data_IF_307431366273
#
_entry.id   IF_307431366273
#
_cell.length_a   1.000
_cell.length_b   1.000
_cell.length_c   1.000
_cell.angle_alpha   90.00
_cell.angle_beta   90.00
_cell.angle_gamma   90.00
#
_symmetry.space_group_name_H-M   'P 1'
#
loop_
_entity.id
_entity.type
_entity.pdbx_description
1 polymer ?
#
# COMPACT_ATOMS: atom_id res chain seq x y z
N UNK A 1 15.44 27.89 -5.83
CA UNK A 1 14.51 27.63 -4.62
C UNK A 1 14.25 26.23 -5.12
N UNK A 2 13.64 25.96 -6.42
CA UNK A 2 13.26 24.24 -6.55
C UNK A 2 14.28 23.32 -6.44
N UNK A 3 15.54 23.71 -7.48
CA UNK A 3 16.83 22.57 -7.37
C UNK A 3 17.44 22.79 -6.02
N UNK A 4 17.26 23.36 -4.71
CA UNK A 4 17.49 23.35 -3.78
C UNK A 4 16.95 22.35 -2.97
N UNK A 5 15.39 22.54 -3.32
CA UNK A 5 14.34 21.23 -2.17
C UNK A 5 14.62 20.51 -2.82
N UNK A 6 14.89 20.18 -4.51
CA UNK A 6 15.26 18.94 -4.80
C UNK A 6 15.99 18.07 -4.64
N UNK A 7 17.54 18.80 -4.36
CA UNK A 7 18.56 17.93 -3.85
C UNK A 7 18.63 17.78 -2.61
N UNK A 8 18.05 18.14 -1.65
CA UNK A 8 17.76 18.26 -0.28
C UNK A 8 16.68 17.19 -0.24
N UNK A 9 15.64 16.77 -0.90
CA UNK A 9 14.28 16.01 -0.84
C UNK A 9 15.14 14.53 -1.75
N UNK A 10 16.22 14.69 -2.23
CA UNK A 10 16.70 13.26 -3.01
C UNK A 10 17.93 13.07 -1.90
N UNK A 11 18.49 13.59 -1.49
CA UNK A 11 19.68 13.47 -0.07
C UNK A 11 19.11 12.69 1.53
N UNK A 12 17.89 13.32 1.17
CA UNK A 12 16.80 12.31 2.56
C UNK A 12 16.06 11.57 2.17
N UNK A 13 15.16 11.24 0.93
CA UNK A 13 14.88 9.78 0.05
C UNK A 13 15.86 8.67 0.35
N UNK A 14 17.01 9.18 -0.09
CA UNK A 14 17.95 8.07 -0.53
C UNK A 14 18.83 7.80 0.75
N UNK A 15 18.71 8.72 2.10
CA UNK A 15 18.81 7.92 3.53
C UNK A 15 17.70 7.03 4.11
N UNK A 16 16.30 7.68 3.82
CA UNK A 16 15.33 6.63 4.48
C UNK A 16 15.00 5.71 3.25
N UNK A 17 15.25 5.46 1.91
CA UNK A 17 14.81 4.42 1.19
C UNK A 17 16.04 3.93 1.20
N UNK A 18 17.32 3.94 1.90
CA UNK A 18 18.67 3.62 1.98
C UNK A 18 19.00 2.29 2.75
N UNK A 19 20.12 1.66 2.41
CA UNK A 19 20.87 0.86 3.73
C UNK A 19 20.05 0.54 4.63
N UNK A 20 20.53 1.71 5.69
CA UNK A 20 19.79 1.54 7.17
C UNK A 20 18.88 1.78 7.61
N UNK A 21 17.41 2.64 6.46
CA UNK A 21 16.01 2.07 6.61
C UNK A 21 15.46 0.94 6.51
N UNK A 22 16.46 0.60 5.30
CA UNK A 22 15.59 -1.38 5.39
C UNK A 22 16.13 -2.10 5.94
N UNK A 23 17.82 -1.87 6.73
CA UNK A 23 18.61 -2.78 8.20
C UNK A 23 17.13 -2.84 9.20
N UNK A 24 16.60 -2.01 9.45
CA UNK A 24 15.60 -1.50 10.22
C UNK A 24 14.18 -1.89 10.36
N UNK A 25 13.83 -1.87 9.14
CA UNK A 25 12.78 -2.37 9.02
C UNK A 25 12.51 -3.91 8.51
N UNK A 26 13.72 -4.17 7.53
CA UNK A 26 13.64 -6.22 7.94
C UNK A 26 14.32 -6.70 9.36
N UNK A 27 15.36 -5.60 10.02
CA UNK A 27 15.52 -6.02 11.24
C UNK A 27 14.69 -6.44 12.30
N UNK A 28 13.96 -5.65 12.43
CA UNK A 28 12.52 -5.64 13.50
C UNK A 28 11.65 -6.45 12.78
N UNK A 29 11.14 -6.48 11.61
CA UNK A 29 10.20 -7.47 10.95
C UNK A 29 10.88 -9.11 11.46
N UNK A 30 12.64 -9.31 11.46
CA UNK A 30 12.87 -10.44 11.66
C UNK A 30 12.97 -10.92 13.10
N UNK A 31 13.03 -9.70 13.76
CA UNK A 31 13.13 -9.84 14.94
C UNK A 31 11.70 -10.28 15.92
N UNK A 32 10.75 -10.01 15.05
CA UNK A 32 9.16 -9.99 15.58
C UNK A 32 8.75 -11.59 14.83
N UNK A 33 9.60 -12.48 13.90
CA UNK A 33 9.21 -13.20 13.21
C UNK A 33 9.74 -14.46 14.23
N UNK A 34 10.88 -14.51 14.76
CA UNK A 34 11.96 -14.92 15.53
C UNK A 34 11.37 -14.87 16.57
N UNK A 35 10.69 -13.96 17.53
CA UNK A 35 10.06 -13.89 18.67
C UNK A 35 8.63 -14.39 18.83
N UNK A 36 8.10 -14.43 17.48
CA UNK A 36 6.63 -15.04 17.58
C UNK A 36 6.52 -16.81 16.82
N UNK A 37 7.54 -17.29 16.90
CA UNK A 37 8.21 -18.34 16.15
C UNK A 37 7.58 -18.66 14.76
N UNK A 38 7.80 -17.82 13.99
CA UNK A 38 7.77 -17.01 12.91
C UNK A 38 5.84 -17.53 12.40
N UNK A 39 5.23 -16.46 13.13
CA UNK A 39 3.64 -16.75 13.29
C UNK A 39 3.06 -16.97 12.04
N UNK A 40 3.41 -16.05 11.47
CA UNK A 40 3.15 -15.76 9.65
C UNK A 40 2.80 -16.87 8.97
N UNK A 41 3.91 -18.36 8.88
CA UNK A 41 4.02 -18.93 8.42
C UNK A 41 3.09 -20.44 8.88
N UNK A 42 3.15 -19.91 10.51
CA UNK A 42 2.16 -21.23 11.12
C UNK A 42 0.76 -20.92 11.09
N UNK A 43 0.67 -19.76 11.35
CA UNK A 43 -0.62 -19.30 11.29
C UNK A 43 -1.81 -18.64 9.70
N UNK A 44 -0.87 -18.70 9.00
CA UNK A 44 -1.15 -18.34 7.75
C UNK A 44 -2.59 -18.79 7.60
N UNK A 45 -3.05 -20.37 7.42
CA UNK A 45 -3.92 -21.16 6.70
C UNK A 45 -5.09 -20.70 7.80
N UNK A 46 -4.95 -20.28 8.83
CA UNK A 46 -5.81 -19.82 9.74
C UNK A 46 -5.71 -18.54 9.22
N UNK A 47 -5.49 -17.86 9.50
CA UNK A 47 -5.54 -16.11 8.99
C UNK A 47 -6.44 -16.41 7.42
N UNK A 48 -6.11 -17.04 6.74
CA UNK A 48 -6.88 -17.07 5.43
C UNK A 48 -8.29 -17.68 5.46
N UNK A 49 -9.05 -18.66 6.19
CA UNK A 49 -9.59 -19.22 6.45
C UNK A 49 -10.44 -18.28 7.03
N UNK A 50 -10.01 -17.47 8.08
CA UNK A 50 -10.53 -16.71 8.81
C UNK A 50 -11.05 -15.40 8.28
N UNK A 51 -10.17 -14.82 6.95
CA UNK A 51 -10.37 -14.07 6.84
C UNK A 51 -11.67 -14.11 4.96
N UNK A 52 -11.41 -15.40 4.10
CA UNK A 52 -11.96 -15.77 3.15
C UNK A 52 -13.67 -15.98 3.53
N UNK A 53 -13.52 -16.86 4.97
CA UNK A 53 -14.72 -17.39 5.30
C UNK A 53 -15.74 -16.12 5.72
N UNK A 54 -14.96 -15.01 5.79
CA UNK A 54 -16.21 -13.60 6.30
C UNK A 54 -16.77 -12.94 4.73
N UNK A 55 -16.34 -13.39 3.51
CA UNK A 55 -16.57 -12.30 2.24
C UNK A 55 -18.07 -12.65 2.13
N UNK A 56 -18.33 -13.56 2.50
CA UNK A 56 -20.06 -13.99 2.44
C UNK A 56 -21.11 -13.80 3.86
N UNK A 57 -20.35 -13.27 4.65
CA UNK A 57 -21.17 -13.10 6.28
C UNK A 57 -21.53 -11.21 6.24
N UNK A 58 -23.28 -11.24 6.14
CA UNK A 58 -23.45 -9.89 6.41
C UNK A 58 -23.28 -9.86 7.85
N UNK A 59 -23.06 -9.35 8.89
CA UNK A 59 -22.44 -8.84 10.01
C UNK A 59 -22.67 -7.65 10.16
N UNK A 60 -23.37 -7.04 10.69
CA UNK A 60 -23.35 -5.48 11.54
C UNK A 60 -22.38 -5.44 12.38
N UNK A 61 -21.57 -4.44 12.60
CA UNK A 61 -20.34 -3.34 13.30
C UNK A 61 -21.78 -2.65 14.64
N UNK A 62 -20.99 -2.55 15.90
CA UNK A 62 -21.70 -1.91 16.59
C UNK A 62 -21.15 -0.48 16.67
N UNK A 63 -22.23 0.84 16.89
CA UNK A 63 -21.91 2.19 16.83
C UNK A 63 -20.83 2.51 17.23
N UNK A 64 -20.36 3.51 16.27
CA UNK A 64 -19.00 3.93 16.49
C UNK A 64 -17.75 2.51 15.80
N UNK A 65 -18.16 1.86 15.17
CA UNK A 65 -16.72 1.29 14.42
C UNK A 65 -18.01 0.19 13.33
N UNK A 66 -16.61 0.07 12.38
CA UNK A 66 -16.76 -1.37 10.87
C UNK A 66 -16.70 -3.01 11.89
N UNK A 67 -16.86 -3.57 10.65
CA UNK A 67 -16.70 -5.25 10.95
C UNK A 67 -15.26 -5.37 10.64
N UNK A 68 -14.75 -6.36 11.86
CA UNK A 68 -13.38 -6.76 11.24
C UNK A 68 -12.91 -6.95 9.77
N UNK A 69 -14.08 -7.53 9.13
CA UNK A 69 -13.70 -7.82 7.65
C UNK A 69 -13.73 -6.42 7.00
N UNK A 70 -14.66 -5.54 7.56
CA UNK A 70 -14.77 -3.93 6.48
C UNK A 70 -13.23 -3.46 6.79
N UNK A 71 -12.92 -3.45 8.22
CA UNK A 71 -11.44 -2.92 8.19
C UNK A 71 -10.35 -3.54 8.00
N UNK A 72 -10.52 -4.57 7.67
CA UNK A 72 -9.41 -4.98 6.58
C UNK A 72 -9.83 -4.98 5.19
N UNK A 73 -11.14 -4.99 4.75
CA UNK A 73 -11.15 -4.48 3.27
C UNK A 73 -10.31 -2.64 3.09
N UNK A 74 -10.66 -1.86 4.35
CA UNK A 74 -10.52 -0.65 3.96
C UNK A 74 -8.80 -0.57 4.10
N UNK A 75 -8.43 -1.71 5.12
CA UNK A 75 -6.79 -1.58 5.17
C UNK A 75 -6.16 -2.07 3.58
N UNK A 76 -6.68 -3.04 2.81
CA UNK A 76 -5.89 -3.48 1.52
C UNK A 76 -6.69 -2.60 0.59
N UNK A 77 -7.82 -1.93 0.57
CA UNK A 77 -7.80 -0.43 -0.26
C UNK A 77 -6.82 0.40 -0.40
N UNK A 78 -5.98 0.60 0.50
CA UNK A 78 -4.61 1.61 1.14
C UNK A 78 -4.05 1.01 0.39
N UNK A 79 -4.15 0.08 0.57
CA UNK A 79 -2.33 -1.48 0.03
C UNK A 79 -2.83 -1.48 -0.93
N UNK A 80 -3.46 -2.22 -1.70
CA UNK A 80 -4.01 -2.13 -2.66
C UNK A 80 -4.40 -1.39 -3.81
N UNK A 81 -2.77 -0.98 -4.76
CA UNK A 81 -2.80 0.45 -4.96
C UNK A 81 -2.54 0.53 -6.46
N UNK A 82 -1.74 1.62 -6.75
CA UNK A 82 -0.85 1.70 -7.72
C UNK A 82 0.69 1.06 -7.55
N UNK A 83 0.87 0.99 -6.17
CA UNK A 83 1.73 0.08 -5.94
C UNK A 83 2.41 -1.45 -6.20
N UNK A 84 0.73 -1.59 -6.47
CA UNK A 84 1.18 -3.07 -6.77
C UNK A 84 1.63 -3.48 -8.44
N UNK A 85 1.08 -2.42 -9.38
CA UNK A 85 1.05 -2.20 -10.42
C UNK A 85 2.17 -0.86 -11.21
N UNK A 86 2.18 0.09 -10.83
CA UNK A 86 3.55 0.78 -11.25
C UNK A 86 4.83 0.82 -10.34
N UNK A 87 4.56 0.74 -9.52
CA UNK A 87 5.51 -0.15 -8.12
C UNK A 87 6.28 -1.27 -8.71
N UNK A 88 5.64 -1.94 -8.34
CA UNK A 88 6.09 -3.28 -9.20
C UNK A 88 6.98 -3.39 -10.59
N UNK A 89 6.59 -2.75 -11.66
CA UNK A 89 6.87 -2.35 -12.52
C UNK A 89 8.63 -1.23 -12.77
N UNK A 90 8.40 -0.70 -11.52
CA UNK A 90 9.65 0.50 -11.75
C UNK A 90 10.36 -0.17 -10.79
N UNK A 91 10.37 -1.38 -9.83
CA UNK A 91 11.35 -2.52 -9.09
C UNK A 91 11.79 -3.43 -10.32
N UNK A 92 11.08 -3.50 -11.18
CA UNK A 92 11.91 -4.29 -12.15
C UNK A 92 12.54 -3.33 -13.59
N UNK A 93 11.76 -2.55 -13.64
CA UNK A 93 12.73 -1.79 -14.52
C UNK A 93 14.21 -1.40 -13.97
N UNK A 94 13.84 -1.30 -13.09
CA UNK A 94 15.58 -0.72 -12.28
C UNK A 94 16.35 -1.36 -11.34
N UNK A 95 15.23 -2.40 -10.85
CA UNK A 95 16.45 -3.11 -9.86
C UNK A 95 16.46 -5.27 -10.99
N UNK A 96 15.92 -5.18 -11.86
CA UNK A 96 15.91 -6.44 -12.63
C UNK A 96 14.44 -7.11 -12.47
N UNK A 97 14.81 -7.98 -12.90
CA UNK A 97 13.63 -9.25 -12.32
C UNK A 97 13.95 -9.84 -10.91
N UNK A 98 14.85 -9.68 -10.20
CA UNK A 98 15.24 -10.04 -8.89
C UNK A 98 14.93 -9.60 -8.09
N UNK A 99 14.32 -8.20 -8.11
CA UNK A 99 14.41 -7.10 -7.79
C UNK A 99 12.46 -8.13 -6.95
N UNK A 100 11.70 -8.71 -7.47
CA UNK A 100 10.86 -9.32 -6.51
C UNK A 100 10.98 -10.48 -6.23
N UNK A 101 12.01 -11.44 -5.96
CA UNK A 101 12.66 -12.01 -4.96
C UNK A 101 12.44 -10.84 -3.45
N UNK A 102 13.25 -9.88 -3.70
CA UNK A 102 13.58 -8.74 -2.75
C UNK A 102 12.03 -8.59 -1.88
N UNK A 103 11.23 -8.05 -3.16
CA UNK A 103 9.62 -7.93 -2.82
C UNK A 103 9.10 -9.02 -1.60
N UNK A 104 8.92 -10.30 -1.72
CA UNK A 104 8.58 -11.76 -1.53
C UNK A 104 9.38 -11.07 0.36
N UNK A 105 10.65 -11.28 0.45
CA UNK A 105 11.46 -11.49 1.33
C UNK A 105 10.79 -10.08 2.38
N UNK A 106 10.84 -9.08 1.48
CA UNK A 106 10.41 -7.47 2.64
C UNK A 106 8.99 -8.02 3.01
N UNK A 107 7.85 -8.75 2.60
CA UNK A 107 6.53 -9.28 2.29
C UNK A 107 6.51 -10.47 3.39
N UNK A 108 7.39 -11.46 3.20
CA UNK A 108 7.79 -12.57 4.76
C UNK A 108 7.90 -12.28 5.94
N UNK A 109 8.88 -10.93 5.99
CA UNK A 109 8.93 -10.24 6.97
C UNK A 109 7.89 -9.71 7.68
N UNK A 110 7.60 -8.45 6.79
CA UNK A 110 6.21 -7.69 6.56
C UNK A 110 4.97 -8.00 6.95
N UNK A 111 4.58 -9.67 7.09
CA UNK A 111 3.19 -10.38 7.40
C UNK A 111 3.53 -9.88 9.19
N UNK A 112 4.17 -10.63 9.87
CA UNK A 112 4.71 -10.13 11.37
C UNK A 112 4.68 -8.69 11.87
N UNK A 113 5.63 -7.86 11.02
CA UNK A 113 5.35 -6.51 11.35
C UNK A 113 3.62 -6.23 11.10
N UNK A 114 3.52 -6.16 10.36
CA UNK A 114 1.72 -5.87 10.15
C UNK A 114 1.09 -6.24 11.05
N UNK A 115 1.38 -7.46 11.76
CA UNK A 115 0.60 -8.50 13.17
C UNK A 115 0.74 -7.72 13.73
N UNK A 116 2.09 -7.40 14.21
CA UNK A 116 1.96 -6.27 15.50
C UNK A 116 1.58 -5.37 15.62
N UNK A 117 1.64 -4.33 14.41
CA UNK A 117 0.75 -2.89 14.77
C UNK A 117 -0.41 -3.11 14.22
N UNK A 118 -1.07 -4.38 13.84
CA UNK A 118 -2.56 -4.69 14.24
C UNK A 118 -2.89 -4.53 15.59
N UNK A 119 -1.76 -5.54 16.36
CA UNK A 119 -2.34 -6.07 17.64
C UNK A 119 -2.39 -4.96 18.65
N UNK A 120 -0.80 -3.58 18.50
CA UNK A 120 -0.91 -2.58 19.05
C UNK A 120 -2.16 -1.37 18.80
N UNK A 121 -2.47 -1.39 17.82
CA UNK A 121 -3.67 -0.36 17.81
C UNK A 121 -4.83 -0.89 17.82
N UNK A 122 -5.10 -2.11 17.56
CA UNK A 122 -6.60 -2.29 18.72
C UNK A 122 -6.42 -2.43 20.05
N UNK A 123 -4.91 -2.62 20.61
CA UNK A 123 -4.99 -2.96 22.06
C UNK A 123 -5.01 -1.40 22.60
N UNK A 124 -4.63 -0.49 21.76
CA UNK A 124 -3.93 0.68 22.45
C UNK A 124 -5.26 1.66 21.84
N UNK A 125 -6.31 1.40 21.35
CA UNK A 125 -7.21 2.66 20.82
C UNK A 125 -7.91 2.62 21.93
N UNK A 126 -8.94 4.23 21.67
CA UNK A 126 -9.67 4.60 22.59
C UNK A 126 -10.87 5.11 21.48
N UNK A 127 -11.96 5.72 22.39
CA UNK A 127 -13.11 6.51 21.97
C UNK A 127 -12.77 7.22 21.20
N UNK A 128 -13.48 8.31 20.49
CA UNK A 128 -12.80 9.79 20.18
C UNK A 128 -14.15 10.55 21.05
N UNK A 129 -14.81 12.07 20.94
CA UNK A 129 -15.52 12.65 21.05
C UNK A 129 -16.68 12.26 20.38
N UNK A 130 -16.96 11.45 19.87
CA UNK A 130 -18.01 11.02 18.73
C UNK A 130 -18.60 9.39 18.90
N UNK A 131 -17.68 8.81 19.75
CA UNK A 131 -17.27 7.73 19.94
C UNK A 131 -16.81 6.39 19.22
N UNK A 132 -16.60 6.85 18.37
CA UNK A 132 -15.83 5.99 17.14
C UNK A 132 -14.37 5.37 17.86
N UNK A 133 -14.21 4.42 17.41
CA UNK A 133 -12.52 3.81 17.50
C UNK A 133 -11.84 4.42 16.55
N UNK A 134 -10.07 4.99 17.49
CA UNK A 134 -9.47 5.31 16.82
C UNK A 134 -8.30 5.38 17.43
N UNK A 135 -7.10 4.60 16.41
CA UNK A 135 -5.91 4.13 16.72
C UNK A 135 -4.74 4.08 15.92
N UNK A 136 -3.66 3.14 16.25
CA UNK A 136 -2.72 3.61 15.39
C UNK A 136 -1.45 3.92 15.83
N UNK A 137 -0.31 3.89 14.89
CA UNK A 137 1.02 4.67 15.41
C UNK A 137 1.05 5.18 16.79
N UNK A 138 0.30 6.25 16.81
CA UNK A 138 0.25 7.72 17.12
C UNK A 138 -0.27 7.57 18.55
N UNK A 139 -1.34 6.66 18.74
CA UNK A 139 -2.32 5.95 19.61
C UNK A 139 -1.44 4.93 20.37
N UNK A 140 -0.89 3.67 19.96
CA UNK A 140 0.03 3.14 20.76
C UNK A 140 1.30 3.75 21.20
N UNK A 141 1.92 4.75 20.62
CA UNK A 141 2.83 5.37 20.98
C UNK A 141 2.61 6.53 22.43
N UNK A 142 1.45 6.72 22.31
CA UNK A 142 1.04 8.06 23.01
C UNK A 142 0.72 7.25 24.67
N UNK A 143 -0.40 6.08 24.60
CA UNK A 143 -0.93 5.38 25.36
C UNK A 143 -0.38 4.50 26.01
N UNK A 144 0.84 3.51 24.97
CA UNK A 144 1.41 2.58 25.54
C UNK A 144 3.02 2.63 25.87
N UNK A 145 3.89 3.56 25.47
CA UNK A 145 4.94 4.18 25.76
C UNK A 145 4.75 5.31 26.97
N UNK A 146 3.72 5.88 27.09
CA UNK A 146 3.47 7.07 27.90
C UNK A 146 4.04 8.50 27.90
N UNK A 147 4.08 9.51 28.57
CA UNK A 147 3.89 10.85 28.29
C UNK A 147 5.04 11.39 27.55
N UNK A 148 6.02 11.25 27.99
CA UNK A 148 7.72 11.57 27.32
C UNK A 148 7.16 11.01 26.06
N UNK A 149 6.82 10.32 25.57
CA UNK A 149 6.90 9.68 24.17
C UNK A 149 5.73 10.42 23.40
N UNK A 150 5.20 11.35 23.87
CA UNK A 150 3.86 12.17 23.26
C UNK A 150 4.72 12.77 21.73
N UNK A 151 5.92 13.37 21.90
CA UNK A 151 6.12 14.02 20.78
C UNK A 151 6.53 13.07 19.33
N UNK A 152 7.32 12.17 19.63
CA UNK A 152 7.33 11.33 18.94
C UNK A 152 5.64 10.45 18.07
N UNK A 153 4.80 10.63 19.23
CA UNK A 153 3.20 10.35 18.49
C UNK A 153 3.37 11.18 17.41
N UNK A 154 2.88 12.74 18.11
CA UNK A 154 2.81 14.10 17.17
C UNK A 154 3.66 13.70 15.92
N UNK A 155 4.95 13.64 15.55
CA UNK A 155 5.65 13.68 14.72
C UNK A 155 5.24 12.81 13.53
N UNK A 156 5.17 11.26 14.16
CA UNK A 156 4.25 10.49 12.95
C UNK A 156 2.99 11.02 12.48
N UNK A 157 1.72 11.26 13.32
CA UNK A 157 0.97 11.84 12.93
C UNK A 157 0.99 13.31 12.16
N UNK A 158 2.30 14.05 12.58
CA UNK A 158 2.44 14.97 10.97
C UNK A 158 2.84 14.88 10.00
N UNK A 159 3.97 13.82 10.06
CA UNK A 159 4.11 12.89 8.90
C UNK A 159 3.05 12.51 7.99
N UNK A 160 2.24 11.86 8.42
CA UNK A 160 1.01 11.20 7.92
C UNK A 160 -0.13 12.32 7.24
N UNK A 161 -0.42 13.47 7.71
CA UNK A 161 -0.92 14.56 7.48
C UNK A 161 -0.43 14.61 5.85
N UNK A 162 1.22 15.08 5.68
CA UNK A 162 1.75 15.44 4.87
C UNK A 162 1.57 14.75 3.78
N UNK A 163 1.74 13.25 4.25
CA UNK A 163 2.03 12.01 3.47
C UNK A 163 0.77 11.79 2.44
N UNK A 164 -0.42 11.75 2.96
CA UNK A 164 -1.41 11.89 2.27
C UNK A 164 -1.77 12.56 1.15
N UNK A 165 -1.56 13.39 1.19
CA UNK A 165 -1.81 14.76 0.33
C UNK A 165 -1.23 14.04 -1.14
N UNK A 166 0.23 13.38 -1.67
CA UNK A 166 1.38 13.30 -1.93
C UNK A 166 0.86 11.36 -2.50
N UNK A 167 1.39 10.70 -1.67
CA UNK A 167 0.82 9.43 -2.03
C UNK A 167 -0.36 8.44 -1.81
N UNK A 168 -1.11 9.14 -0.90
CA UNK A 168 -2.23 8.89 -0.69
C UNK A 168 -3.69 9.26 -1.84
N UNK A 169 -3.42 10.72 -2.31
CA UNK A 169 -4.10 11.40 -3.59
C UNK A 169 -3.56 11.35 -4.41
N UNK A 170 -2.57 12.36 -4.85
CA UNK A 170 -2.46 13.41 -6.01
C UNK A 170 -1.90 12.03 -7.02
N UNK A 171 -0.72 11.36 -6.48
CA UNK A 171 -0.14 10.06 -7.34
C UNK A 171 -1.40 9.31 -7.73
N UNK A 172 -2.06 8.75 -7.28
CA UNK A 172 -2.82 7.56 -7.67
C UNK A 172 -3.94 8.47 -8.67
N UNK A 173 -4.51 9.89 -8.38
CA UNK A 173 -4.98 10.72 -9.42
C UNK A 173 -4.17 10.83 -10.63
N UNK A 174 -3.17 11.17 -10.60
CA UNK A 174 -2.01 11.07 -11.71
C UNK A 174 -2.21 9.80 -12.10
N UNK A 175 -2.10 8.36 -11.62
CA UNK A 175 -2.49 7.09 -12.46
C UNK A 175 -3.70 6.83 -13.23
N UNK A 176 -4.53 7.51 -12.33
CA UNK A 176 -5.58 7.38 -12.96
C UNK A 176 -6.18 7.89 -14.18
N UNK A 177 -5.62 9.04 -13.90
CA UNK A 177 -5.36 9.80 -15.60
C UNK A 177 -4.81 9.33 -16.96
N UNK A 178 -3.59 9.17 -16.42
CA UNK A 178 -2.95 8.11 -17.14
C UNK A 178 -3.10 7.11 -17.78
N UNK A 179 -3.73 6.21 -17.18
CA UNK A 179 -4.76 5.01 -17.67
C UNK A 179 -5.89 5.62 -18.67
N UNK A 180 -6.24 6.43 -17.94
CA UNK A 180 -7.61 6.99 -19.07
C UNK A 180 -7.16 7.23 -20.21
N UNK A 181 -6.19 8.33 -20.13
CA UNK A 181 -5.76 8.76 -21.01
C UNK A 181 -4.84 7.63 -22.04
N UNK A 182 -4.22 6.65 -21.79
CA UNK A 182 -3.60 5.50 -22.12
C UNK A 182 -4.95 4.58 -23.27
N UNK A 183 -5.78 4.41 -22.63
CA UNK A 183 -7.49 3.79 -23.39
C UNK A 183 -7.75 4.80 -24.07
N UNK A 184 -8.24 6.50 -24.07
CA UNK A 184 -8.27 7.01 -24.89
C UNK A 184 -7.79 7.16 -26.41
N UNK A 185 -6.53 7.02 -26.42
CA UNK A 185 -5.71 7.18 -27.22
C UNK A 185 -5.62 6.12 -28.07
N UNK A 186 -5.70 4.95 -27.30
CA UNK A 186 -5.48 3.67 -27.68
C UNK A 186 -6.93 3.03 -28.95
N UNK A 187 -7.57 3.82 -28.53
CA UNK A 187 -9.01 3.81 -28.93
C UNK A 187 -9.50 5.05 -30.35
N UNK A 188 -8.58 5.97 -30.01
CA UNK A 188 -9.04 7.10 -31.14
C UNK A 188 -10.23 7.80 -30.92
N UNK A 189 -10.50 7.94 -29.69
CA UNK A 189 -11.80 8.53 -29.39
C UNK A 189 -11.49 10.10 -28.29
N UNK A 190 -9.75 10.57 -28.06
CA UNK A 190 -9.42 11.68 -27.90
C UNK A 190 -7.84 12.53 -28.36
N UNK A 191 -7.34 13.28 -28.79
CA UNK A 191 -6.30 13.42 -29.26
C UNK A 191 -5.51 14.34 -28.12
N UNK A 192 -4.29 14.05 -28.32
CA UNK A 192 -3.12 14.94 -27.10
C UNK A 192 -3.67 16.44 -26.78
N UNK A 193 -4.36 16.82 -27.31
CA UNK A 193 -4.63 18.49 -27.34
C UNK A 193 -6.19 18.08 -26.11
N UNK A 194 -6.97 17.30 -26.46
CA UNK A 194 -7.87 17.28 -25.68
C UNK A 194 -7.69 16.62 -24.22
N UNK A 195 -6.75 16.01 -24.02
CA UNK A 195 -6.25 15.52 -22.68
C UNK A 195 -6.44 16.41 -21.44
N UNK A 196 -5.90 17.52 -21.75
CA UNK A 196 -6.05 18.88 -20.65
C UNK A 196 -7.26 18.67 -20.02
N UNK A 197 -7.89 19.26 -20.80
CA UNK A 197 -9.72 19.35 -20.00
C UNK A 197 -10.21 18.12 -19.62
N UNK A 198 -9.76 17.13 -20.06
CA UNK A 198 -10.35 15.80 -19.95
C UNK A 198 -9.90 15.58 -18.86
N UNK A 199 -8.88 15.53 -18.62
CA UNK A 199 -8.45 15.35 -17.11
C UNK A 199 -8.64 16.34 -15.78
N UNK A 200 -8.66 17.60 -16.43
CA UNK A 200 -9.78 18.16 -15.25
C UNK A 200 -10.89 17.74 -15.07
N UNK A 201 -11.64 17.40 -15.72
CA UNK A 201 -12.88 16.63 -16.28
C UNK A 201 -13.18 15.85 -14.58
N UNK A 202 -12.25 15.14 -15.64
CA UNK A 202 -11.59 13.38 -14.29
C UNK A 202 -11.80 13.87 -12.54
N UNK A 203 -10.30 14.79 -12.51
CA UNK A 203 -9.78 15.44 -11.08
C UNK A 203 -11.21 15.91 -10.65
N UNK A 204 -12.58 17.15 -11.20
CA UNK A 204 -13.29 17.37 -10.38
C UNK A 204 -14.27 15.78 -10.27
N UNK A 205 -14.53 15.34 -11.12
CA UNK A 205 -15.26 13.96 -11.00
C UNK A 205 -15.11 13.12 -9.35
N UNK A 206 -13.74 12.60 -9.41
CA UNK A 206 -13.24 12.15 -8.36
C UNK A 206 -13.25 12.66 -7.29
N UNK A 207 -12.95 14.36 -7.33
CA UNK A 207 -12.92 15.10 -6.14
C UNK A 207 -14.14 14.58 -5.37
N UNK A 208 -15.64 14.93 -6.58
CA UNK A 208 -16.51 14.82 -5.67
C UNK A 208 -16.83 13.34 -5.31
N UNK A 209 -16.72 12.59 -5.95
CA UNK A 209 -17.24 11.12 -5.56
C UNK A 209 -16.08 10.78 -3.92
N UNK A 210 -14.87 11.38 -3.97
CA UNK A 210 -13.93 11.31 -2.88
C UNK A 210 -15.18 11.88 -1.83
N UNK A 211 -15.28 13.12 -2.14
CA UNK A 211 -16.10 13.85 -0.65
C UNK A 211 -17.43 13.21 -0.35
N UNK A 212 -17.66 12.72 -1.31
CA UNK A 212 -19.58 12.44 -0.79
C UNK A 212 -18.89 11.16 -0.31
N UNK A 213 -18.00 10.11 -0.36
CA UNK A 213 -17.60 8.72 0.23
C UNK A 213 -16.79 9.45 1.62
N UNK A 214 -16.16 10.46 1.61
CA UNK A 214 -15.21 10.47 2.97
C UNK A 214 -16.44 11.24 3.85
N UNK A 215 -16.98 12.00 3.92
CA UNK A 215 -18.09 12.96 4.47
C UNK A 215 -19.12 12.64 5.28
N UNK A 216 -19.05 11.12 4.35
CA UNK A 216 -20.14 9.62 5.31
C UNK A 216 -19.15 9.27 6.29
N UNK A 217 -18.02 9.52 6.26
CA UNK A 217 -17.85 9.07 7.55
C UNK A 217 -16.80 7.67 7.24
N UNK A 218 -16.93 6.68 8.47
CA UNK A 218 -15.69 5.62 8.72
C UNK A 218 -17.03 4.26 8.08
N UNK A 219 -17.85 4.22 8.64
CA UNK A 219 -18.82 3.29 7.96
C UNK A 219 -19.61 3.33 6.37
N UNK A 220 -19.28 4.73 5.68
CA UNK A 220 -19.77 4.28 4.30
C UNK A 220 -18.39 4.42 3.43
N UNK A 221 -17.33 4.45 3.87
CA UNK A 221 -15.94 3.92 3.65
C UNK A 221 -15.61 2.84 3.82
N UNK A 222 -16.06 2.24 5.00
CA UNK A 222 -16.02 0.66 4.95
C UNK A 222 -17.13 -0.19 4.16
N UNK A 223 -18.15 0.40 3.95
CA UNK A 223 -19.15 -0.58 2.99
C UNK A 223 -18.72 -0.23 1.60
N UNK A 224 -17.92 0.74 1.16
CA UNK A 224 -17.48 1.19 -0.15
C UNK A 224 -16.40 0.38 -0.47
N UNK A 225 -15.59 0.65 0.34
CA UNK A 225 -14.04 -0.64 0.44
C UNK A 225 -14.49 -2.07 0.19
N UNK A 226 -15.50 -2.67 1.39
CA UNK A 226 -15.84 -3.67 1.31
C UNK A 226 -16.08 -4.35 0.34
N UNK A 227 -17.25 -3.79 -0.98
CA UNK A 227 -17.36 -4.14 -2.25
C UNK A 227 -16.18 -4.20 -3.22
N UNK A 228 -15.88 -2.88 -3.02
CA UNK A 228 -14.92 -3.10 -4.11
C UNK A 228 -13.64 -3.48 -4.13
N UNK A 229 -13.13 -3.53 -3.30
CA UNK A 229 -11.56 -4.52 -2.66
C UNK A 229 -11.92 -6.11 -3.18
N UNK A 230 -12.72 -6.83 -3.01
CA UNK A 230 -12.59 -8.04 -3.52
C UNK A 230 -13.29 -8.11 -4.71
N UNK A 231 -13.74 -7.15 -5.51
CA UNK A 231 -14.30 -7.15 -6.77
C UNK A 231 -13.02 -6.65 -7.71
N UNK A 232 -11.96 -5.45 -7.25
CA UNK A 232 -10.98 -5.06 -7.91
C UNK A 232 -10.02 -6.39 -8.22
N UNK A 233 -9.33 -6.74 -6.89
CA UNK A 233 -8.90 -8.03 -6.35
C UNK A 233 -8.97 -8.97 -7.37
N UNK A 234 -10.07 -9.65 -7.62
CA UNK A 234 -10.90 -10.59 -8.58
C UNK A 234 -10.70 -10.00 -9.92
N UNK A 235 -10.92 -9.31 -10.57
CA UNK A 235 -10.78 -8.74 -11.94
C UNK A 235 -9.17 -8.81 -12.12
N UNK A 236 -8.38 -8.03 -11.18
CA UNK A 236 -6.95 -8.59 -11.74
C UNK A 236 -6.06 -9.71 -11.43
N UNK A 237 -6.09 -10.72 -10.73
CA UNK A 237 -6.07 -12.10 -10.78
C UNK A 237 -6.30 -12.67 -11.56
N UNK A 238 -7.66 -12.48 -11.77
CA UNK A 238 -8.06 -13.20 -13.32
C UNK A 238 -7.72 -12.72 -14.76
N UNK A 239 -7.02 -11.35 -14.99
CA UNK A 239 -6.83 -11.26 -16.57
C UNK A 239 -4.95 -11.52 -16.22
N UNK A 240 -4.52 -11.10 -14.91
CA UNK A 240 -3.30 -11.55 -14.70
C UNK A 240 -2.60 -13.33 -14.94
N UNK A 241 -3.61 -14.17 -14.21
CA UNK A 241 -3.85 -15.81 -14.70
C UNK A 241 -4.00 -15.74 -15.92
N UNK A 242 -4.83 -15.32 -16.95
CA UNK A 242 -4.57 -15.47 -18.09
C UNK A 242 -3.45 -15.23 -18.93
N UNK A 243 -3.12 -13.95 -18.85
CA UNK A 243 -1.75 -13.49 -19.37
C UNK A 243 -0.30 -14.69 -18.96
N UNK A 244 -0.63 -15.70 -17.49
CA UNK A 244 0.57 -16.27 -17.22
C UNK A 244 -0.18 -17.76 -18.07
N UNK A 245 -1.12 -18.14 -17.92
CA UNK A 245 -1.96 -19.12 -18.76
C UNK A 245 -1.68 -19.07 -20.40
N UNK A 246 -1.90 -18.34 -20.51
CA UNK A 246 -1.21 -18.32 -22.42
C UNK A 246 -0.13 -18.01 -22.61
N UNK A 247 0.79 -17.98 -21.58
CA UNK A 247 2.22 -17.88 -21.50
C UNK A 247 3.20 -18.68 -21.00
N UNK A 248 2.32 -19.51 -20.52
CA UNK A 248 2.74 -20.59 -19.46
C UNK A 248 4.19 -21.13 -19.61
N UNK A 249 4.71 -21.40 -20.69
CA UNK A 249 6.05 -22.10 -21.08
C UNK A 249 7.01 -20.98 -20.96
N UNK A 250 6.96 -19.48 -20.44
CA UNK A 250 7.93 -18.93 -20.26
C UNK A 250 8.03 -18.79 -18.84
N UNK A 251 7.15 -19.43 -18.22
CA UNK A 251 7.12 -19.44 -17.12
C UNK A 251 8.01 -19.90 -15.59
N UNK A 252 8.49 -21.11 -16.31
CA UNK A 252 9.85 -21.40 -15.60
C UNK A 252 11.36 -20.66 -15.79
N UNK A 253 11.21 -20.09 -17.26
CA UNK A 253 12.58 -19.09 -17.35
C UNK A 253 12.33 -18.12 -16.97
N UNK A 254 11.07 -17.56 -16.32
CA UNK A 254 10.79 -16.04 -15.82
C UNK A 254 11.18 -16.26 -14.39
N UNK A 255 10.81 -17.63 -13.60
CA UNK A 255 11.20 -17.46 -12.26
C UNK A 255 12.55 -17.77 -12.04
N UNK A 256 13.10 -18.78 -13.07
CA UNK A 256 14.77 -18.54 -13.00
C UNK A 256 15.62 -17.43 -13.08
N UNK A 257 14.84 -16.45 -13.72
CA UNK A 257 15.49 -15.14 -14.13
C UNK A 257 15.30 -13.89 -12.44
N UNK A 258 14.19 -14.54 -11.97
CA UNK A 258 14.30 -14.21 -10.61
C UNK A 258 14.52 -13.78 -9.70
N UNK A 259 14.98 -15.36 -9.69
CA UNK A 259 16.02 -16.21 -8.49
C UNK A 259 18.11 -15.99 -9.01
N UNK A 260 17.62 -15.85 -10.06
CA UNK A 260 19.29 -15.53 -10.72
C UNK A 260 19.69 -14.11 -10.45
N UNK A 261 18.63 -12.89 -11.08
CA UNK A 261 18.60 -11.77 -10.96
C UNK A 261 19.06 -11.17 -9.71
N UNK A 262 18.18 -11.78 -8.60
CA UNK A 262 18.12 -11.25 -7.12
C UNK A 262 19.45 -11.53 -6.81
N UNK A 263 20.43 -12.37 -7.03
CA UNK A 263 21.69 -12.17 -6.59
C UNK A 263 22.87 -12.09 -7.52
N UNK A 264 22.70 -11.96 -9.08
CA UNK A 264 23.46 -11.39 -9.85
C UNK A 264 22.57 -10.59 -11.03
N UNK A 265 22.18 -9.67 -11.02
CA UNK A 265 21.35 -9.24 -11.75
C UNK A 265 21.77 -8.53 -12.77
N UNK A 266 23.25 -8.71 -13.28
CA UNK A 266 23.63 -7.95 -14.17
C UNK A 266 23.66 -9.21 -15.25
N UNK A 267 23.53 -10.52 -15.35
CA UNK A 267 23.42 -11.19 -15.86
C UNK A 267 22.31 -12.02 -16.18
N UNK A 268 21.37 -10.98 -15.89
CA UNK A 268 19.78 -11.19 -16.41
C UNK A 268 19.45 -9.69 -17.08
N UNK A 269 20.33 -8.48 -17.08
CA UNK A 269 19.97 -7.20 -17.08
C UNK A 269 21.02 -7.20 -18.31
N UNK A 270 21.81 -7.74 -18.97
CA UNK A 270 22.94 -7.40 -19.77
C UNK A 270 24.12 -6.22 -19.14
N UNK A 271 24.13 -6.67 -17.41
CA UNK A 271 24.56 -5.83 -16.96
C UNK A 271 24.50 -4.41 -16.80
N UNK A 272 23.23 -3.70 -17.18
CA UNK A 272 22.52 -2.38 -16.94
C UNK A 272 22.42 -2.82 -15.23
N UNK A 273 21.42 -3.62 -14.58
CA UNK A 273 22.07 -3.66 -13.10
C UNK A 273 22.86 -4.31 -12.49
N UNK A 274 23.69 -3.14 -11.90
CA UNK A 274 25.21 -3.73 -11.78
C UNK A 274 25.16 -4.58 -10.26
N UNK A 275 24.56 -4.10 -9.47
CA UNK A 275 24.52 -4.86 -8.40
C UNK A 275 23.77 -5.64 -8.14
N UNK A 276 23.86 -6.56 -6.62
CA UNK A 276 22.82 -7.32 -5.52
C UNK A 276 21.65 -6.27 -5.14
N UNK A 277 22.76 -5.84 -4.53
CA UNK A 277 22.13 -4.07 -3.59
C UNK A 277 20.91 -3.59 -4.48
N UNK A 278 21.32 -2.67 -5.17
CA UNK A 278 20.38 -2.06 -6.67
C UNK A 278 18.87 -3.13 -6.34
N UNK A 279 19.33 -4.29 -6.78
CA UNK A 279 17.96 -5.14 -6.80
C UNK A 279 17.11 -5.59 -5.13
N UNK A 280 17.92 -5.78 -4.78
CA UNK A 280 17.38 -5.30 -3.18
C UNK A 280 16.56 -4.94 -2.71
N UNK A 281 17.46 -3.22 -2.87
CA UNK A 281 16.99 -1.65 -2.17
C UNK A 281 15.99 -1.81 -3.23
N UNK A 282 15.74 -1.72 -4.50
CA UNK A 282 14.53 -1.74 -5.16
C UNK A 282 13.27 -2.62 -4.62
N UNK A 283 13.46 -3.72 -4.54
CA UNK A 283 12.73 -5.06 -4.04
C UNK A 283 11.92 -4.77 -2.79
N UNK A 284 12.57 -5.01 -1.81
CA UNK A 284 12.33 -3.90 -0.42
C UNK A 284 11.49 -2.88 -0.33
N UNK A 285 12.10 -1.59 -1.28
CA UNK A 285 11.08 -0.32 -0.94
C UNK A 285 10.37 -0.55 -1.59
N UNK A 286 9.92 -1.09 -2.62
CA UNK A 286 8.90 -0.98 -3.56
C UNK A 286 7.48 -1.97 -2.70
N UNK A 287 8.59 -3.00 -2.25
CA UNK A 287 7.33 -4.26 -1.74
C UNK A 287 6.94 -3.56 -0.30
N UNK A 288 7.25 -2.53 0.56
CA UNK A 288 7.21 -1.78 1.66
C UNK A 288 6.01 -0.98 1.43
N UNK A 289 6.19 -0.02 0.35
CA UNK A 289 5.65 0.95 -0.28
C UNK A 289 4.47 0.48 -0.53
N UNK A 290 4.29 -0.77 -1.37
CA UNK A 290 2.76 -1.53 -1.88
C UNK A 290 2.08 -1.87 -0.26
N UNK A 291 2.72 -3.14 0.45
CA UNK A 291 2.21 -3.46 1.75
C UNK A 291 2.11 -2.54 2.85
N UNK A 292 2.58 -1.88 3.06
CA UNK A 292 2.69 -0.30 4.31
C UNK A 292 3.30 -1.01 5.56
N UNK A 293 3.69 -2.70 5.24
CA UNK A 293 4.41 -3.21 6.61
C UNK A 293 5.78 -2.28 7.33
N UNK A 294 5.77 -1.84 8.49
CA UNK A 294 6.62 -1.09 9.06
C UNK A 294 6.30 0.30 8.83
N UNK A 295 5.22 0.80 7.99
CA UNK A 295 4.68 2.34 7.80
C UNK A 295 3.73 2.52 9.45
N UNK A 296 3.02 1.24 9.52
CA UNK A 296 1.66 1.40 10.92
C UNK A 296 0.68 1.90 10.01
N UNK A 297 0.15 2.41 9.30
CA UNK A 297 -0.39 3.38 8.26
C UNK A 297 -2.04 2.30 8.20
N UNK A 298 -1.88 1.15 7.84
CA UNK A 298 -2.82 -0.01 7.80
C UNK A 298 -3.49 -0.15 9.38
N UNK A 299 -2.71 -0.39 10.50
CA UNK A 299 -2.98 -0.18 11.58
C UNK A 299 -4.73 0.40 11.91
N UNK A 300 -4.15 2.07 11.54
CA UNK A 300 -5.69 2.75 11.54
C UNK A 300 -6.54 2.47 11.06
N UNK A 301 -6.92 1.37 10.48
CA UNK A 301 -8.20 1.32 9.26
C UNK A 301 -8.39 -0.21 10.40
N UNK A 302 -7.52 -0.80 10.83
CA UNK A 302 -7.55 -2.42 12.19
C UNK A 302 -8.26 -1.83 13.11
N UNK A 303 -7.84 -0.74 14.05
CA UNK A 303 -7.92 -0.22 14.87
C UNK A 303 -9.58 0.74 14.98
N UNK A 304 -10.06 0.33 14.14
CA UNK A 304 -11.40 1.19 13.87
C UNK A 304 -12.72 -0.28 13.90
N UNK A 305 -12.21 -1.63 13.65
CA UNK A 305 -13.07 -2.52 14.06
C UNK A 305 -13.70 -2.69 14.83
N UNK A 306 -14.71 -3.70 15.53
CA UNK A 306 -15.69 -3.66 16.45
C UNK A 306 -15.36 -4.59 17.87
N UNK A 307 -13.65 -5.77 17.02
CA UNK A 307 -13.24 -6.68 17.55
C UNK A 307 -12.69 -6.26 19.12
N UNK A 308 -12.77 -7.75 19.80
CA UNK A 308 -12.17 -7.43 21.02
C UNK A 308 -11.26 -8.06 21.40
N UNK A 309 -10.45 -8.55 20.26
CA UNK A 309 -9.54 -9.80 20.44
C UNK A 309 -8.27 -9.25 19.33
N UNK A 310 -7.16 -8.77 19.83
CA UNK A 310 -6.18 -7.54 19.63
C UNK A 310 -5.39 -8.80 18.54
N UNK A 311 -5.55 -9.89 18.74
CA UNK A 311 -4.60 -10.72 18.04
C UNK A 311 -5.43 -11.70 17.19
N UNK A 312 -6.53 -11.94 17.18
CA UNK A 312 -7.85 -11.87 16.11
C UNK A 312 -7.80 -10.96 14.72
N UNK A 313 -7.47 -9.98 15.33
CA UNK A 313 -7.43 -8.70 13.90
C UNK A 313 -5.76 -8.67 13.24
N UNK A 314 -5.31 -8.90 14.29
CA UNK A 314 -3.77 -8.71 13.67
C UNK A 314 -3.47 -10.37 13.22
N UNK A 315 -4.37 -11.03 12.64
CA UNK A 315 -4.17 -11.83 11.70
C UNK A 315 -4.78 -11.45 10.27
N UNK A 316 -5.45 -10.92 10.34
CA UNK A 316 -6.06 -10.48 9.23
C UNK A 316 -5.07 -9.33 8.77
N UNK A 317 -4.09 -8.60 9.16
CA UNK A 317 -2.97 -8.28 8.78
C UNK A 317 -1.73 -9.25 8.17
N UNK A 318 -1.81 -10.21 8.57
CA UNK A 318 -0.78 -11.16 7.96
C UNK A 318 -1.31 -11.85 6.48
N UNK A 319 -2.53 -11.96 6.80
CA UNK A 319 -3.46 -12.19 5.19
C UNK A 319 -3.25 -10.56 4.56
N UNK A 320 -3.45 -9.54 4.90
CA UNK A 320 -3.51 -8.24 3.72
C UNK A 320 -1.98 -7.96 3.63
N UNK A 321 -1.20 -8.35 4.05
CA UNK A 321 0.20 -8.45 3.25
C UNK A 321 0.71 -9.50 2.04
N UNK A 322 0.36 -11.00 2.41
CA UNK A 322 -0.02 -11.61 1.66
C UNK A 322 -0.62 -11.66 0.48
N UNK A 323 -1.88 -10.86 0.41
CA UNK A 323 -2.90 -10.67 -0.54
C UNK A 323 -2.13 -9.72 -1.64
N UNK A 324 -1.91 -8.71 -0.93
CA UNK A 324 -0.68 -7.34 -1.42
C UNK A 324 0.11 -7.95 -2.27
N UNK A 325 1.04 -8.22 -1.63
CA UNK A 325 2.38 -8.60 -1.98
C UNK A 325 2.99 -9.63 -2.87
N UNK A 326 2.67 -11.23 -1.82
CA UNK A 326 2.85 -12.64 -2.40
C UNK A 326 1.78 -12.71 -3.52
N UNK A 327 0.35 -12.43 -4.10
CA UNK A 327 -0.12 -12.68 -4.59
C UNK A 327 -0.08 -11.17 -5.80
N UNK A 328 -1.01 -10.21 -5.40
CA UNK A 328 -1.34 -9.31 -6.58
C UNK A 328 0.76 -8.62 -7.18
N UNK A 329 1.69 -8.14 -6.34
CA UNK A 329 2.16 -7.78 -6.28
C UNK A 329 3.30 -9.24 -7.76
N UNK A 330 3.56 -10.31 -7.08
CA UNK A 330 3.64 -11.55 -8.10
C UNK A 330 3.10 -11.63 -9.06
N UNK A 331 1.62 -11.33 -9.19
CA UNK A 331 1.36 -11.80 -10.88
C UNK A 331 1.18 -10.39 -11.42
N UNK A 332 1.29 -9.14 -10.85
CA UNK A 332 2.47 -8.26 -11.85
C UNK A 332 3.50 -8.52 -12.44
N UNK A 333 4.32 -8.65 -11.56
CA UNK A 333 6.08 -8.86 -12.06
C UNK A 333 5.43 -10.17 -13.21
N UNK A 334 4.93 -11.43 -13.03
CA UNK A 334 5.26 -12.21 -13.26
C UNK A 334 4.66 -12.20 -15.07
N UNK A 335 2.93 -11.90 -15.07
CA UNK A 335 2.51 -10.79 -16.36
C UNK A 335 3.58 -10.04 -17.06
N UNK A 336 4.31 -9.00 -16.50
CA UNK A 336 5.39 -8.13 -17.02
C UNK A 336 6.56 -9.08 -17.86
N UNK A 337 7.04 -10.22 -17.26
CA UNK A 337 7.92 -11.08 -17.60
C UNK A 337 7.80 -12.03 -18.49
N UNK A 338 6.38 -12.56 -18.32
CA UNK A 338 5.93 -14.07 -19.08
C UNK A 338 5.60 -13.46 -20.61
N UNK A 339 5.39 -11.99 -20.86
CA UNK A 339 4.52 -11.39 -22.04
C UNK A 339 5.71 -11.28 -22.67
N UNK A 340 6.62 -11.10 -22.48
CA UNK A 340 7.57 -11.13 -23.30
C UNK A 340 7.77 -9.13 -23.79
N UNK A 341 6.85 -7.68 -22.73
CA UNK A 341 7.07 -6.53 -23.11
C UNK A 341 8.71 -6.53 -23.20
N UNK A 342 8.96 -5.46 -24.14
CA UNK A 342 10.62 -4.85 -24.16
C UNK A 342 10.63 -4.02 -22.78
N UNK A 343 11.33 -4.26 -22.08
CA UNK A 343 11.93 -3.64 -20.69
C UNK A 343 13.43 -3.17 -21.06
N UNK A 344 13.12 -1.33 -20.40
CA UNK A 344 14.25 -1.12 -20.63
C UNK A 344 14.94 -0.69 -19.03
N UNK A 345 15.66 -1.75 -18.67
CA UNK A 345 16.47 -1.81 -17.27
C UNK A 345 17.00 0.01 -17.41
N UNK A 346 17.19 0.42 -16.25
CA UNK A 346 17.89 1.21 -15.49
C UNK A 346 16.80 2.83 -15.94
N UNK A 347 16.10 2.59 -16.79
CA UNK A 347 15.11 4.03 -16.76
C UNK A 347 13.60 3.70 -15.94
N UNK A 348 13.29 4.86 -15.32
CA UNK A 348 12.14 5.05 -14.68
C UNK A 348 10.71 3.83 -15.39
N UNK A 349 9.97 3.01 -14.92
CA UNK A 349 8.82 2.65 -15.52
C UNK A 349 7.86 2.71 -14.72
N UNK A 350 6.46 2.62 -15.08
CA UNK A 350 5.49 2.72 -14.35
C UNK A 350 4.00 2.03 -14.70
N UNK A 351 3.16 2.56 -14.61
CA UNK A 351 1.94 1.70 -14.87
C UNK A 351 1.82 1.32 -16.29
N UNK A 352 2.59 1.91 -17.34
CA UNK A 352 2.44 1.50 -18.74
C UNK A 352 3.41 0.55 -18.85
N UNK A 353 4.56 -0.04 -18.05
CA UNK A 353 4.82 -1.21 -18.59
C UNK A 353 3.89 -2.61 -18.03
N UNK A 354 3.31 -2.62 -17.05
CA UNK A 354 2.60 -3.21 -16.80
C UNK A 354 1.35 -3.42 -17.82
N UNK A 355 0.53 -2.47 -18.47
CA UNK A 355 -0.45 -2.35 -19.40
C UNK A 355 0.32 -2.66 -20.87
N UNK A 356 1.46 -2.75 -21.37
CA UNK A 356 2.47 -3.06 -22.19
C UNK A 356 2.64 -4.39 -21.89
N UNK A 357 2.48 -5.43 -21.29
CA UNK A 357 2.40 -6.79 -20.60
C UNK A 357 1.07 -7.29 -20.85
N UNK A 358 -0.24 -6.85 -20.82
CA UNK A 358 -1.34 -7.52 -21.17
C UNK A 358 -1.43 -6.90 -22.79
N UNK A 359 -1.61 -6.03 -23.11
CA UNK A 359 -1.88 -5.57 -24.08
C UNK A 359 -0.48 -6.94 -25.25
N UNK A 360 0.67 -7.14 -25.31
CA UNK A 360 1.16 -8.47 -25.77
C UNK A 360 0.55 -9.25 -25.92
N UNK A 361 -0.03 -9.78 -24.53
CA UNK A 361 -0.95 -10.99 -24.65
C UNK A 361 -2.40 -10.93 -24.99
N UNK A 362 -3.21 -10.06 -24.79
CA UNK A 362 -4.42 -10.07 -25.11
C UNK A 362 -4.98 -8.87 -26.29
N UNK A 363 -4.24 -8.01 -26.63
CA UNK A 363 -4.36 -7.34 -27.80
C UNK A 363 -4.52 -5.49 -27.18
N UNK A 364 -5.17 -4.24 -27.89
CA UNK A 364 -5.02 -2.88 -27.53
C UNK A 364 -6.83 -3.27 -26.60
N UNK A 365 -7.43 -4.07 -27.55
CA UNK A 365 -8.98 -3.99 -26.29
C UNK A 365 -8.89 -4.46 -24.72
N UNK A 366 -7.98 -4.99 -24.19
CA UNK A 366 -7.27 -4.87 -23.11
C UNK A 366 -7.27 -3.53 -21.89
N UNK A 367 -6.42 -2.38 -22.80
CA UNK A 367 -6.52 -0.73 -22.47
C UNK A 367 -7.87 -0.70 -21.42
N UNK A 368 -9.27 -0.58 -22.02
CA UNK A 368 -10.07 -0.12 -21.09
C UNK A 368 -10.12 -1.29 -20.00
N UNK A 369 -9.98 -2.59 -20.04
CA UNK A 369 -10.25 -3.09 -18.73
C UNK A 369 -9.03 -2.79 -17.82
N UNK A 370 -7.87 -2.44 -18.14
CA UNK A 370 -6.43 -2.08 -17.31
C UNK A 370 -7.14 -0.78 -16.86
N UNK A 371 -7.58 -0.37 -17.74
CA UNK A 371 -7.96 1.56 -16.90
C UNK A 371 -8.76 1.37 -16.02
N UNK A 372 -9.94 0.33 -16.34
CA UNK A 372 -10.84 0.19 -15.26
C UNK A 372 -9.60 -0.28 -13.96
N UNK A 373 -9.34 -1.74 -14.04
CA UNK A 373 -8.54 -1.86 -12.76
C UNK A 373 -7.73 -1.27 -12.45
N UNK A 374 -7.15 -0.22 -13.20
CA UNK A 374 -6.22 1.30 -12.26
C UNK A 374 -6.82 2.25 -11.81
N UNK A 375 -8.54 2.26 -11.80
CA UNK A 375 -9.05 3.35 -11.49
C UNK A 375 -9.56 2.54 -10.38
N UNK A 376 -9.85 1.62 -10.02
CA UNK A 376 -10.88 0.63 -9.41
C UNK A 376 -9.39 0.60 -7.86
N UNK A 377 -8.24 0.42 -8.27
CA UNK A 377 -7.21 0.11 -7.38
C UNK A 377 -6.90 1.66 -7.08
N UNK A 378 -6.67 2.82 -7.57
CA UNK A 378 -5.92 3.93 -7.35
C UNK A 378 -6.81 4.73 -6.48
N UNK A 379 -8.50 4.76 -6.51
CA UNK A 379 -9.22 5.35 -6.00
C UNK A 379 -9.93 4.89 -4.72
N UNK A 380 -9.65 3.14 -4.61
CA UNK A 380 -9.76 2.65 -3.21
C UNK A 380 -8.93 3.13 -2.26
N UNK A 381 -7.26 3.68 -2.95
CA UNK A 381 -6.18 3.95 -1.99
C UNK A 381 -6.17 5.49 -1.92
N UNK A 382 -6.80 6.08 -2.42
CA UNK A 382 -7.75 7.51 -2.31
C UNK A 382 -8.69 7.31 -0.82
N UNK A 383 -9.22 7.04 -0.62
CA UNK A 383 -10.34 6.48 0.27
C UNK A 383 -9.69 6.23 1.79
N UNK A 384 -8.67 4.91 1.43
CA UNK A 384 -8.32 4.58 2.65
C UNK A 384 -7.10 5.44 3.33
N UNK A 385 -6.42 6.34 2.47
CA UNK A 385 -5.36 7.23 2.70
C UNK A 385 -6.30 8.17 3.56
N UNK A 386 -7.26 8.57 2.82
CA UNK A 386 -8.19 10.06 3.28
C UNK A 386 -8.75 9.61 4.46
N UNK A 387 -9.04 8.60 5.02
CA UNK A 387 -9.03 8.06 6.47
C UNK A 387 -7.91 8.04 7.61
N UNK A 388 -7.14 7.43 7.23
CA UNK A 388 -5.42 7.81 7.48
C UNK A 388 -5.14 9.34 7.64
N UNK A 389 -5.13 9.91 6.71
CA UNK A 389 -4.80 11.54 7.12
C UNK A 389 -6.00 12.26 8.13
N UNK A 390 -7.06 12.05 8.11
CA UNK A 390 -8.16 12.07 9.09
C UNK A 390 -8.00 11.86 10.31
N UNK A 391 -7.36 10.68 10.41
CA UNK A 391 -7.34 9.98 11.80
C UNK A 391 -5.93 10.71 12.71
N UNK A 392 -5.17 11.19 11.60
CA UNK A 392 -3.46 11.76 12.16
C UNK A 392 -3.92 13.13 12.53
N UNK A 393 -4.83 13.74 11.47
CA UNK A 393 -5.27 15.14 12.12
C UNK A 393 -5.73 15.45 13.06
N UNK A 394 -6.90 14.65 13.20
CA UNK A 394 -7.76 14.48 14.70
C UNK A 394 -7.05 14.19 15.51
N UNK A 395 -6.19 12.98 15.70
CA UNK A 395 -5.00 13.06 16.89
C UNK A 395 -4.18 14.25 16.80
N UNK A 396 -3.76 15.57 16.45
CA UNK A 396 -3.09 16.60 16.60
C UNK A 396 -4.25 17.86 16.87
N UNK A 397 -5.53 17.46 16.23
CA UNK A 397 -6.43 18.79 16.98
C UNK A 397 -7.72 18.64 16.86
N UNK A 398 -8.15 17.68 16.90
CA UNK A 398 -9.36 16.81 17.59
C UNK A 398 -10.17 16.55 16.36
N UNK A 399 -11.28 16.24 16.93
CA UNK A 399 -12.46 15.96 15.65
C UNK A 399 -13.05 17.06 14.43
N UNK A 400 -13.04 18.01 15.63
CA UNK A 400 -13.33 19.42 14.82
C UNK A 400 -13.00 19.70 13.08
N UNK A 401 -11.18 19.20 12.87
CA UNK A 401 -10.72 19.50 11.51
C UNK A 401 -11.20 18.77 10.86
N UNK A 402 -12.21 17.24 10.87
CA UNK A 402 -12.12 16.16 10.12
C UNK A 402 -12.38 16.88 8.87
N UNK A 403 -14.05 17.01 8.79
CA UNK A 403 -14.86 17.89 7.90
C UNK A 403 -14.42 18.58 6.64
N UNK A 404 -13.74 20.07 7.32
CA UNK A 404 -12.93 21.13 6.53
C UNK A 404 -11.15 20.01 5.96
N UNK A 405 -10.52 19.36 6.67
CA UNK A 405 -9.60 18.20 6.11
C UNK A 405 -10.08 17.28 4.89
N UNK A 406 -11.27 16.63 4.97
CA UNK A 406 -11.84 15.96 3.69
C UNK A 406 -12.21 16.33 2.90
N UNK A 407 -12.83 17.76 2.63
CA UNK A 407 -12.80 18.44 1.54
C UNK A 407 -11.50 18.90 0.79
N UNK A 408 -10.78 19.76 1.82
CA UNK A 408 -9.33 19.63 1.57
C UNK A 408 -8.98 18.82 0.65
N UNK A 409 -8.45 17.49 1.30
CA UNK A 409 -8.00 16.44 0.40
C UNK A 409 -8.55 15.56 -0.85
N UNK A 410 -9.95 15.79 -0.67
CA UNK A 410 -10.76 15.54 -1.96
C UNK A 410 -10.45 16.35 -3.24
N UNK A 411 -10.22 18.09 -3.06
CA UNK A 411 -9.72 18.79 -3.75
C UNK A 411 -8.61 19.12 -4.17
N UNK A 412 -7.56 18.37 -3.79
CA UNK A 412 -6.41 18.31 -4.02
C UNK A 412 -5.89 16.95 -5.66
N UNK A 413 -7.80 15.96 -5.40
CA UNK A 413 -7.75 15.53 -6.87
C UNK A 413 -7.36 16.27 -7.98
N UNK A 414 -8.09 17.27 -8.41
CA UNK A 414 -7.63 18.20 -9.01
C UNK A 414 -6.17 18.31 -9.50
N UNK A 415 -5.45 18.62 -8.52
CA UNK A 415 -4.00 18.70 -8.50
C UNK A 415 -3.25 17.38 -9.22
N UNK A 416 -3.57 16.28 -8.78
CA UNK A 416 -3.65 15.15 -9.21
C UNK A 416 -3.44 14.66 -11.15
N UNK A 417 -4.32 15.30 -11.05
CA UNK A 417 -5.01 15.09 -12.25
C UNK A 417 -4.52 15.84 -13.63
N UNK A 418 -4.09 17.45 -12.94
CA UNK A 418 -3.71 18.10 -14.20
C UNK A 418 -2.12 18.59 -14.42
N UNK A 419 -1.21 18.34 -12.99
CA UNK A 419 0.04 18.79 -12.85
C UNK A 419 0.89 17.82 -12.74
N UNK A 420 2.01 17.90 -13.68
CA UNK A 420 3.27 17.32 -13.70
C UNK A 420 4.04 16.77 -12.19
N UNK A 421 3.69 15.64 -11.37
CA UNK A 421 3.67 15.65 -10.64
C UNK A 421 5.46 14.97 -9.76
N UNK A 422 6.19 15.17 -10.76
CA UNK A 422 7.72 14.29 -10.59
C UNK A 422 8.27 14.63 -9.33
N UNK A 423 8.43 16.38 -8.92
CA UNK A 423 9.18 16.69 -7.48
C UNK A 423 7.75 15.89 -6.24
N UNK A 424 6.57 16.12 -6.34
CA UNK A 424 6.11 15.62 -5.38
C UNK A 424 6.03 14.74 -4.84
N UNK A 425 6.26 13.89 -6.18
CA UNK A 425 5.92 12.43 -6.20
C UNK A 425 7.35 11.54 -5.04
N UNK A 426 8.41 12.48 -5.44
CA UNK A 426 9.79 12.56 -4.63
C UNK A 426 9.21 12.47 -3.12
N UNK A 427 9.25 13.85 -3.06
CA UNK A 427 8.62 14.28 -1.94
C UNK A 427 7.63 13.59 -1.09
N UNK A 428 6.38 13.18 -2.00
CA UNK A 428 5.65 12.34 -1.12
C UNK A 428 6.24 10.89 -0.80
N UNK A 429 7.34 10.18 -1.39
CA UNK A 429 7.85 8.77 -1.42
C UNK A 429 8.86 9.01 0.18
N UNK A 430 9.34 10.54 0.55
CA UNK A 430 10.48 10.86 1.34
C UNK A 430 9.41 10.88 2.69
N UNK A 431 8.34 11.28 2.90
CA UNK A 431 7.41 11.64 3.65
C UNK A 431 6.94 10.30 4.02
N UNK A 432 6.51 9.52 3.42
CA UNK A 432 6.16 7.69 3.54
C UNK A 432 7.12 7.66 4.21
N UNK A 433 8.28 7.10 3.28
CA UNK A 433 9.49 6.41 4.43
C UNK A 433 10.06 7.01 5.77
N UNK A 434 9.88 8.30 5.89
CA UNK A 434 9.93 9.13 7.13
C UNK A 434 9.43 8.49 8.51
N UNK A 435 8.18 8.35 8.11
CA UNK A 435 6.65 7.47 8.97
C UNK A 435 7.13 6.32 9.41
N UNK A 436 7.82 5.43 8.71
CA UNK A 436 8.57 4.15 9.25
C UNK A 436 9.51 4.12 10.84
N UNK A 437 9.93 5.48 10.82
CA UNK A 437 11.26 5.96 12.20
C UNK A 437 10.29 5.67 12.94
N UNK A 438 9.42 6.24 13.32
CA UNK A 438 8.57 6.72 15.00
C UNK A 438 7.67 5.51 15.18
N UNK A 439 7.45 4.90 13.67
CA UNK A 439 6.62 3.77 13.79
C UNK A 439 7.39 2.31 14.74
N UNK A 440 8.53 2.37 14.02
CA UNK A 440 9.43 1.13 14.01
C UNK A 440 9.95 1.21 15.63
N UNK A 441 10.72 2.70 16.14
CA UNK A 441 10.79 2.20 17.33
C UNK A 441 9.82 2.18 18.19
N UNK A 442 8.35 2.78 17.95
CA UNK A 442 7.35 2.31 18.92
C UNK A 442 6.99 0.75 19.00
N UNK A 443 6.94 -0.15 17.85
CA UNK A 443 6.83 -1.43 17.58
C UNK A 443 7.80 -2.52 18.55
N UNK A 444 8.89 -1.83 17.94
CA UNK A 444 10.15 -2.54 18.73
C UNK A 444 9.95 -2.28 20.70
N UNK A 445 9.92 -1.20 20.63
CA UNK A 445 9.90 -0.86 22.69
C UNK A 445 8.48 -1.20 23.10
N UNK A 446 7.62 -1.87 21.91
CA UNK A 446 6.24 -2.03 22.61
C UNK A 446 6.27 -3.77 22.23
N UNK A 447 6.88 -4.17 21.64
CA UNK A 447 7.07 -5.79 21.71
C UNK A 447 6.59 -6.71 22.28
N UNK A 448 6.67 -6.84 23.71
CA UNK A 448 6.76 -7.35 24.69
C UNK A 448 5.16 -7.41 25.17
N UNK A 449 4.56 -6.72 24.84
CA UNK A 449 2.80 -6.64 24.94
C UNK A 449 2.39 -7.21 23.38
N UNK A 450 3.05 -7.24 22.44
CA UNK A 450 2.71 -7.93 21.63
C UNK A 450 2.82 -9.60 22.25
N UNK A 451 4.02 -10.29 22.57
CA UNK A 451 4.20 -11.42 22.60
C UNK A 451 3.64 -11.50 23.72
N UNK A 452 2.99 -10.99 24.54
CA UNK A 452 2.44 -11.24 25.76
C UNK A 452 0.89 -11.67 25.44
N UNK A 453 0.10 -10.69 24.48
CA UNK A 453 -0.90 -11.03 24.18
C UNK A 453 -1.43 -12.35 23.41
N UNK A 454 -0.40 -12.46 22.43
CA UNK A 454 -0.48 -13.49 21.87
C UNK A 454 -0.36 -14.97 22.33
N UNK A 455 0.57 -14.95 23.51
CA UNK A 455 0.69 -16.01 24.67
C UNK A 455 -0.67 -16.05 25.03
N UNK A 456 -1.28 -15.44 25.63
CA UNK A 456 -2.39 -15.26 26.36
C UNK A 456 -3.96 -15.44 24.97
N UNK A 457 -3.56 -14.59 23.87
CA UNK A 457 -4.64 -15.36 22.84
C UNK A 457 -4.89 -16.71 22.81
N UNK A 458 -3.91 -17.60 22.19
CA UNK A 458 -3.47 -18.88 22.15
C UNK A 458 -3.27 -20.20 23.18
N UNK A 459 -2.97 -19.43 24.46
CA UNK A 459 -3.46 -20.18 25.50
C UNK A 459 -5.15 -20.93 25.96
N UNK A 460 -5.98 -19.33 25.16
CA UNK A 460 -7.45 -19.87 25.51
C UNK A 460 -8.09 -20.85 24.14
N UNK A 461 -7.39 -20.40 22.92
CA UNK A 461 -7.46 -21.08 21.69
C UNK A 461 -6.87 -22.10 21.51
#
# INVERSE_FOLDING_TARGET
MLHTIETINTAVNNFVWGVPAMVCILGVGLYLSIRTGFIQFRKLGYSMKMTLGKIFSQTEAKDGAITPFQAVCTALASTVGTGNIAGVAGAIAIGGPGAVFWMWISAFLGMCTKFAEVILAVHFREKNEKGDWVGGPMYYIRNGLGKNWKWMASLYAALGVLTVFGTGNATQVNTIVAAIDSALLSYNIADTSQLGIINLIIGIIIAIVVALVLLGGIKRIGKVTEGLVPFMALLYILLSLGVILLNITNVPAVFASIFRGAFNPAAVTGGVVGTMFTSMTKGVSRGIFSNEAGLGTGSIAHATSDTKEPVAQGLYGIFEVFIDTIIICTLTATTILVSGTPITYGQAAGAELTISGFVVTYGNWITLFTAIALVCFAFSTILGWGLYGTRCLEFLFGSKVNKPFMVVYSLVAIVGATMDLGLLWGIADTFNGLMAIPNLVGLFLLSPVVFNLIKEYFAKN
#
